data_IF_021704736767
#
_entry.id   IF_021704736767
#
_cell.length_a   1.000
_cell.length_b   1.000
_cell.length_c   1.000
_cell.angle_alpha   90.00
_cell.angle_beta   90.00
_cell.angle_gamma   90.00
#
_symmetry.space_group_name_H-M   'P 1'
#
loop_
_entity.id
_entity.type
_entity.pdbx_description
1 polymer ?
#
# COMPACT_ATOMS: atom_id res chain seq x y z
N UNK A 1 -12.30 -6.16 -20.62
CA UNK A 1 -10.74 -5.88 -21.19
C UNK A 1 -10.18 -4.93 -20.10
N UNK A 2 -11.07 -3.50 -19.98
CA UNK A 2 -10.76 -2.19 -18.83
C UNK A 2 -10.64 -2.45 -17.22
N UNK A 3 -12.19 -3.41 -17.15
CA UNK A 3 -11.85 -3.88 -15.58
C UNK A 3 -11.18 -4.98 -15.26
N UNK A 4 -10.75 -5.80 -15.81
CA UNK A 4 -9.68 -6.59 -15.83
C UNK A 4 -8.05 -5.95 -16.28
N UNK A 5 -8.02 -4.62 -16.19
CA UNK A 5 -6.65 -3.97 -16.74
C UNK A 5 -6.79 -3.15 -14.79
N UNK A 6 -7.78 -2.72 -14.80
CA UNK A 6 -8.39 -2.10 -13.20
C UNK A 6 -7.54 -3.62 -12.11
N UNK A 7 -8.24 -4.28 -12.06
CA UNK A 7 -8.33 -5.40 -11.40
C UNK A 7 -6.43 -5.66 -11.13
N UNK A 8 -5.36 -5.92 -12.68
CA UNK A 8 -4.44 -5.78 -12.52
C UNK A 8 -3.63 -5.04 -11.60
N UNK A 9 -4.06 -3.58 -12.05
CA UNK A 9 -3.55 -2.43 -11.51
C UNK A 9 -3.50 -2.27 -10.16
N UNK A 10 -5.14 -2.91 -9.37
CA UNK A 10 -5.23 -3.20 -7.97
C UNK A 10 -3.85 -4.46 -7.14
N UNK A 11 -3.88 -4.83 -8.41
CA UNK A 11 -2.90 -6.66 -8.01
C UNK A 11 -1.43 -5.89 -7.79
N UNK A 12 -1.29 -4.74 -8.67
CA UNK A 12 0.11 -4.53 -8.83
C UNK A 12 0.60 -3.79 -7.20
N UNK A 13 -0.69 -2.62 -7.07
CA UNK A 13 -0.59 -2.48 -5.63
C UNK A 13 -0.47 -2.81 -4.46
N UNK A 14 -1.65 -4.15 -4.46
CA UNK A 14 -1.68 -5.01 -3.07
C UNK A 14 0.01 -5.67 -3.14
N UNK A 15 0.32 -5.91 -4.70
CA UNK A 15 1.82 -6.19 -4.37
C UNK A 15 3.18 -5.37 -3.87
N UNK A 16 2.79 -3.73 -4.22
CA UNK A 16 3.68 -2.86 -3.46
C UNK A 16 3.70 -2.77 -1.98
N UNK A 17 2.50 -2.94 -1.76
CA UNK A 17 1.69 -3.10 0.19
C UNK A 17 2.72 -3.90 0.73
N UNK A 18 2.10 -5.80 0.27
CA UNK A 18 2.61 -6.79 1.18
C UNK A 18 4.27 -6.25 1.15
N UNK A 19 4.93 -6.16 -0.21
CA UNK A 19 6.44 -5.88 -0.09
C UNK A 19 7.07 -4.90 0.68
N UNK A 20 6.24 -3.87 1.20
CA UNK A 20 6.22 -2.75 2.32
C UNK A 20 5.96 -2.76 3.79
N UNK A 21 5.57 -3.93 4.04
CA UNK A 21 4.53 -4.63 4.77
C UNK A 21 5.69 -5.32 5.89
N UNK A 22 5.76 -6.03 4.65
CA UNK A 22 6.71 -7.28 4.97
C UNK A 22 8.48 -6.95 5.21
N UNK A 23 8.84 -5.74 4.25
CA UNK A 23 9.86 -5.22 4.76
C UNK A 23 10.30 -4.63 6.00
N UNK A 24 8.87 -3.53 6.61
CA UNK A 24 8.92 -2.94 7.69
C UNK A 24 8.89 -3.99 8.90
N UNK A 25 7.79 -4.91 8.87
CA UNK A 25 7.91 -5.61 9.96
C UNK A 25 9.29 -6.91 10.55
N UNK A 26 9.61 -7.29 8.85
CA UNK A 26 11.65 -7.38 9.18
C UNK A 26 12.64 -6.74 9.80
N UNK A 27 12.25 -5.40 9.18
CA UNK A 27 13.13 -3.99 9.73
C UNK A 27 13.43 -4.24 11.54
N UNK A 28 12.56 -4.87 11.91
CA UNK A 28 12.10 -5.06 13.42
C UNK A 28 12.53 -6.50 13.66
N UNK A 29 13.04 -7.40 13.26
CA UNK A 29 14.11 -8.25 13.41
C UNK A 29 14.80 -8.13 13.44
N UNK A 30 16.18 -8.75 14.66
CA UNK A 30 17.18 -8.68 14.81
C UNK A 30 17.95 -8.93 13.95
N UNK A 31 17.66 -10.38 13.35
CA UNK A 31 18.42 -10.83 12.65
C UNK A 31 18.59 -10.56 10.73
N UNK A 32 17.89 -9.14 10.72
CA UNK A 32 17.39 -8.66 9.29
C UNK A 32 18.84 -8.57 9.14
N UNK A 33 19.02 -8.20 7.99
CA UNK A 33 19.85 -8.01 6.94
C UNK A 33 19.55 -6.37 6.19
N UNK A 34 18.21 -6.17 6.54
CA UNK A 34 18.28 -4.52 6.17
C UNK A 34 18.08 -3.41 6.45
N UNK A 35 19.18 -2.74 6.23
CA UNK A 35 19.75 -1.83 7.13
C UNK A 35 19.14 -0.29 6.47
N UNK A 36 18.08 0.26 6.92
CA UNK A 36 18.22 1.84 6.82
C UNK A 36 19.10 2.76 7.10
N UNK A 37 19.48 3.56 5.81
CA UNK A 37 20.63 4.03 5.89
C UNK A 37 20.80 5.04 7.09
N UNK A 38 19.52 5.57 6.60
CA UNK A 38 19.40 7.24 8.05
C UNK A 38 18.67 6.99 9.11
N UNK A 39 17.87 6.01 9.05
CA UNK A 39 17.13 5.61 10.31
C UNK A 39 17.51 4.32 11.36
N UNK A 40 18.84 3.79 11.07
CA UNK A 40 19.42 2.96 11.78
C UNK A 40 19.60 2.80 13.27
N UNK A 41 19.52 3.75 13.96
CA UNK A 41 19.68 3.78 15.21
C UNK A 41 18.40 3.53 16.11
N UNK A 42 17.32 4.67 15.09
CA UNK A 42 15.58 4.17 15.74
C UNK A 42 15.28 2.65 15.31
N UNK A 43 15.79 2.20 14.49
CA UNK A 43 15.24 1.15 14.35
C UNK A 43 16.09 -0.07 15.27
N UNK A 44 17.12 0.46 15.46
CA UNK A 44 17.94 -0.81 16.82
C UNK A 44 17.64 -0.29 18.36
N UNK A 45 16.86 0.78 18.43
CA UNK A 45 16.37 1.28 19.43
C UNK A 45 14.65 0.51 19.62
N UNK A 46 13.91 0.46 18.63
CA UNK A 46 12.88 -0.65 18.48
C UNK A 46 12.75 -1.67 18.21
N UNK A 47 14.00 -2.35 18.02
CA UNK A 47 14.35 -3.74 17.83
C UNK A 47 14.95 -4.67 19.18
N UNK A 48 15.23 -3.28 19.89
CA UNK A 48 15.28 -3.80 21.56
C UNK A 48 13.85 -3.62 22.54
N UNK A 49 12.98 -3.41 21.72
CA UNK A 49 11.97 -3.59 22.20
C UNK A 49 10.80 -3.99 21.56
N UNK A 50 10.78 -4.68 20.85
CA UNK A 50 9.65 -5.19 19.89
C UNK A 50 10.48 -6.98 20.28
N UNK A 51 10.14 -7.55 20.96
CA UNK A 51 10.77 -8.96 20.81
C UNK A 51 10.15 -10.12 20.67
N UNK A 52 8.68 -10.04 21.22
CA UNK A 52 7.93 -11.54 20.80
C UNK A 52 7.06 -11.58 19.58
N UNK A 53 6.58 -12.54 18.81
CA UNK A 53 5.99 -12.19 17.56
C UNK A 53 4.69 -11.64 18.07
N UNK A 54 3.92 -11.92 18.74
CA UNK A 54 3.04 -10.35 19.31
C UNK A 54 3.32 -9.36 18.92
N UNK A 55 4.62 -8.86 19.19
CA UNK A 55 4.84 -7.15 18.88
C UNK A 55 5.06 -7.40 17.07
N UNK A 56 5.59 -8.27 17.06
CA UNK A 56 5.95 -8.28 15.12
C UNK A 56 4.48 -8.21 14.87
N UNK A 57 3.17 -8.76 15.19
CA UNK A 57 2.13 -9.07 14.17
C UNK A 57 1.34 -7.39 14.73
N UNK A 58 1.35 -7.15 15.79
CA UNK A 58 1.08 -5.44 15.71
C UNK A 58 1.31 -4.48 14.87
N UNK A 59 2.82 -4.60 15.08
CA UNK A 59 3.35 -4.11 13.24
C UNK A 59 2.58 -4.30 12.53
N UNK A 60 2.72 -5.32 12.24
CA UNK A 60 2.38 -5.86 10.63
C UNK A 60 0.96 -5.16 10.41
N UNK A 61 0.22 -5.54 11.65
CA UNK A 61 -1.29 -4.50 11.16
C UNK A 61 -1.67 -3.20 11.21
N UNK A 62 -0.58 -2.33 12.19
CA UNK A 62 -0.31 -0.89 11.89
C UNK A 62 0.05 -0.87 10.52
N UNK A 63 1.68 -1.81 10.00
CA UNK A 63 1.95 -1.22 8.55
C UNK A 63 0.94 -1.12 7.55
N UNK A 64 0.19 -2.51 6.96
CA UNK A 64 -0.81 -2.44 7.01
C UNK A 64 -1.90 -1.46 6.59
N UNK A 65 -2.69 -0.86 7.42
CA UNK A 65 -3.29 -0.08 7.88
C UNK A 65 -2.70 1.31 7.15
N UNK A 66 -2.05 1.34 7.65
CA UNK A 66 -0.46 2.80 6.96
C UNK A 66 -0.40 2.85 5.48
N UNK A 67 -0.42 1.60 5.13
CA UNK A 67 0.40 1.46 3.33
C UNK A 67 -0.81 1.49 2.81
N UNK A 68 -1.93 1.09 3.36
CA UNK A 68 -3.40 0.71 2.31
C UNK A 68 -3.49 2.31 2.50
N UNK A 69 -3.85 2.82 3.71
CA UNK A 69 -4.04 4.69 4.00
C UNK A 69 -3.62 5.67 2.61
N UNK A 70 -2.08 4.98 2.68
CA UNK A 70 -1.66 5.86 2.04
C UNK A 70 -1.63 5.69 -0.12
N UNK A 71 -2.30 4.53 0.00
CA UNK A 71 -2.37 4.11 -1.39
C UNK A 71 -3.72 4.78 -1.68
N UNK A 72 -4.81 4.09 -0.54
CA UNK A 72 -5.98 4.91 -1.12
C UNK A 72 -6.29 6.19 -1.17
N UNK A 73 -5.41 7.18 -0.41
CA UNK A 73 -5.43 8.87 -0.49
C UNK A 73 -4.12 9.21 -1.70
N UNK A 74 -3.58 8.27 -1.96
CA UNK A 74 -3.24 8.89 -3.66
C UNK A 74 -4.63 8.47 -5.17
N UNK A 75 -5.07 7.13 -4.58
CA UNK A 75 -6.20 6.88 -5.53
C UNK A 75 -7.14 8.13 -5.31
N UNK A 76 -7.40 8.30 -3.77
CA UNK A 76 -8.42 9.75 -4.14
C UNK A 76 -8.70 10.82 -4.78
N UNK A 77 -6.84 11.09 -4.51
CA UNK A 77 -6.23 12.48 -5.74
C UNK A 77 -6.53 12.27 -7.13
N UNK A 78 -6.61 10.95 -7.57
CA UNK A 78 -6.70 10.76 -8.85
C UNK A 78 -8.34 10.68 -9.52
N UNK A 79 -9.14 10.19 -8.50
CA UNK A 79 -10.09 10.47 -8.54
C UNK A 79 -10.81 11.66 -8.56
N UNK A 80 -10.29 12.94 -7.96
CA UNK A 80 -10.39 14.11 -8.00
C UNK A 80 -11.06 14.83 -6.30
N UNK A 81 -10.88 13.71 -5.40
CA UNK A 81 -10.65 14.12 -4.31
C UNK A 81 -9.76 14.83 -4.09
N UNK A 82 -9.82 15.52 -3.19
CA UNK A 82 -7.91 16.59 -2.47
C UNK A 82 -8.41 18.35 -3.15
N UNK A 83 -7.03 18.77 -2.51
CA UNK A 83 -7.10 20.11 -3.35
C UNK A 83 -5.65 19.92 -4.19
N UNK A 84 -5.66 19.41 -5.17
CA UNK A 84 -4.71 19.05 -6.29
C UNK A 84 -5.54 20.16 -7.43
N UNK A 85 -4.58 21.15 -7.68
CA UNK A 85 -5.15 22.36 -8.30
C UNK A 85 -5.39 21.88 -9.69
N UNK A 86 -5.37 20.70 -10.26
CA UNK A 86 -5.52 20.11 -11.49
C UNK A 86 -6.02 18.87 -11.99
N UNK A 87 -7.05 18.13 -12.70
CA UNK A 87 -7.70 16.91 -12.68
C UNK A 87 -6.06 16.02 -13.26
N UNK A 88 -5.69 15.05 -12.60
CA UNK A 88 -5.12 13.92 -12.74
C UNK A 88 -6.00 13.02 -13.20
N UNK A 89 -5.10 11.79 -13.91
CA UNK A 89 -6.37 10.39 -14.57
C UNK A 89 -5.20 9.57 -14.72
N UNK A 90 -5.63 8.20 -14.67
CA UNK A 90 -4.93 7.12 -15.30
C UNK A 90 -5.19 6.61 -16.46
N UNK A 91 -4.47 6.49 -17.29
CA UNK A 91 -4.61 6.25 -19.11
C UNK A 91 -4.19 5.60 -19.70
N UNK A 92 -4.77 3.85 -19.94
CA UNK A 92 -4.31 3.18 -20.55
C UNK A 92 -3.50 3.70 -21.93
N UNK A 93 -2.41 3.55 -21.85
CA UNK A 93 -1.51 3.70 -23.13
C UNK A 93 -2.07 3.69 -24.27
N UNK A 94 -2.59 2.23 -24.41
CA UNK A 94 -3.12 1.78 -26.13
C UNK A 94 -4.21 1.94 -26.42
N UNK A 95 -5.12 2.04 -25.36
CA UNK A 95 -6.92 2.04 -25.50
C UNK A 95 -7.52 3.45 -25.34
N UNK A 96 -6.27 4.33 -24.93
CA UNK A 96 -6.45 6.13 -24.33
C UNK A 96 -7.70 6.18 -23.58
N UNK A 97 -8.23 4.83 -23.01
CA UNK A 97 -9.45 4.74 -21.93
C UNK A 97 -8.67 5.20 -20.67
N UNK A 98 -9.61 5.84 -19.56
CA UNK A 98 -9.51 6.10 -18.34
C UNK A 98 -9.71 4.38 -17.54
N UNK A 99 -8.90 4.28 -16.45
CA UNK A 99 -9.18 3.61 -15.47
C UNK A 99 -9.79 3.78 -14.62
N UNK A 100 -10.66 4.72 -14.36
CA UNK A 100 -12.13 5.20 -13.27
C UNK A 100 -13.37 5.37 -14.30
N UNK A 101 -13.36 4.92 -15.75
CA UNK A 101 -14.27 5.01 -16.42
C UNK A 101 -15.56 3.39 -15.42
N UNK A 102 -14.68 2.97 -14.89
CA UNK A 102 -15.28 1.71 -13.95
C UNK A 102 -15.62 2.36 -12.52
N UNK A 103 -15.91 3.17 -12.02
CA UNK A 103 -15.92 3.81 -10.57
C UNK A 103 -14.70 3.92 -9.83
N UNK A 104 -14.81 4.57 -9.04
CA UNK A 104 -13.74 5.47 -7.92
C UNK A 104 -13.10 4.35 -7.89
N UNK A 105 -11.11 4.78 -8.02
CA UNK A 105 -10.22 3.92 -7.66
C UNK A 105 -9.66 3.60 -6.55
N UNK A 106 -10.09 4.60 -5.60
CA UNK A 106 -10.12 4.34 -4.05
C UNK A 106 -10.67 3.51 -3.34
N UNK A 107 -12.18 3.15 -3.33
CA UNK A 107 -12.95 2.33 -3.28
C UNK A 107 -12.92 0.66 -3.76
N UNK A 108 -12.53 0.64 -5.35
CA UNK A 108 -12.44 -0.21 -6.31
C UNK A 108 -11.28 -0.91 -5.25
N UNK A 109 -9.95 -0.11 -5.10
CA UNK A 109 -8.53 -0.97 -4.13
C UNK A 109 -9.25 -1.70 -3.25
N UNK A 110 -9.94 -0.81 -2.03
CA UNK A 110 -10.23 -1.28 -0.76
C UNK A 110 -11.26 -2.40 -0.75
N UNK A 111 -12.21 -2.36 -2.16
CA UNK A 111 -12.73 -3.56 -2.78
C UNK A 111 -12.03 -4.73 -2.93
N UNK A 112 -11.08 -4.56 -3.65
CA UNK A 112 -10.39 -5.44 -4.15
C UNK A 112 -9.03 -6.13 -3.02
N UNK A 113 -8.84 -5.17 -2.03
CA UNK A 113 -8.28 -5.72 -0.97
C UNK A 113 -9.02 -6.60 0.23
N UNK A 114 -10.11 -6.54 0.15
CA UNK A 114 -11.29 -6.88 0.80
C UNK A 114 -11.53 -8.38 0.36
N UNK A 115 -11.65 -8.69 -1.17
CA UNK A 115 -12.18 -9.67 -1.87
C UNK A 115 -10.89 -10.87 -1.60
N UNK A 116 -9.88 -10.13 -1.59
CA UNK A 116 -8.51 -10.76 -1.25
C UNK A 116 -7.84 -11.42 -0.33
N UNK A 117 -8.40 -10.55 1.07
CA UNK A 117 -7.76 -10.20 2.18
C UNK A 117 -8.27 -10.97 3.26
N UNK A 118 -9.65 -11.54 2.84
CA UNK A 118 -10.68 -11.46 3.53
C UNK A 118 -11.19 -10.23 4.67
N UNK A 119 -12.36 -9.94 5.09
CA UNK A 119 -12.85 -9.70 5.83
C UNK A 119 -13.01 -10.07 7.49
#
# INVERSE_FOLDING_TARGET
MSKEKQELFFGSLKGIKDTWVDLSVNSFNPQSRIKWADSNEAYKLLQEKFKSEDDLNAISIIQNELVETVIYRIMEIIDGYGDLKYPVDLIDKDTKNSLRDFGELHDGFMNYLYEHEGG
#
